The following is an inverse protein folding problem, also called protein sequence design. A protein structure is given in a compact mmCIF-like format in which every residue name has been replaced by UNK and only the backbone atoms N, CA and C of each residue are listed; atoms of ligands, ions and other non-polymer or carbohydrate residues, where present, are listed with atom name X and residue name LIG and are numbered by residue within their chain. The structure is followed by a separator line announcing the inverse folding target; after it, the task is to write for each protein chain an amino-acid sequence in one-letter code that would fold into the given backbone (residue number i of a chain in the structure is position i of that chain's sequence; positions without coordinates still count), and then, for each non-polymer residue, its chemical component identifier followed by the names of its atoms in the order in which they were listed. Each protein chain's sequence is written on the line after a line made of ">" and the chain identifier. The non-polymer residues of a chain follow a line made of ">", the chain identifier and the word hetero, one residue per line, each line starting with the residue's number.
data_IF_746864405101
#
_entry.id   IF_746864405101
#
_cell.length_a   1.000
_cell.length_b   1.000
_cell.length_c   1.000
_cell.angle_alpha   90.00
_cell.angle_beta   90.00
_cell.angle_gamma   90.00
#
_symmetry.space_group_name_H-M   'P 1'
#
loop_
_entity.id
_entity.type
_entity.pdbx_description
1 polymer ?
#
# COMPACT_ATOMS: atom_id res chain seq x y z
N UNK A 1 -41.73 -18.74 19.20
CA UNK A 1 -40.84 -19.40 18.96
C UNK A 1 -40.20 -19.19 17.67
N UNK A 2 -40.23 -17.14 17.50
CA UNK A 2 -39.02 -16.96 16.22
C UNK A 2 -38.12 -15.93 16.74
N UNK A 3 -37.90 -15.66 17.89
CA UNK A 3 -36.56 -15.88 19.10
C UNK A 3 -35.53 -16.80 19.45
N UNK A 4 -35.87 -17.59 19.36
CA UNK A 4 -34.91 -18.85 19.74
C UNK A 4 -34.06 -19.23 18.29
N UNK A 5 -34.72 -19.28 17.68
CA UNK A 5 -34.17 -19.61 15.59
C UNK A 5 -33.00 -18.56 15.28
N UNK A 6 -33.57 -17.47 16.00
CA UNK A 6 -32.05 -16.00 15.66
C UNK A 6 -31.13 -15.70 16.36
N UNK A 7 -30.93 -16.52 17.71
CA UNK A 7 -29.94 -16.80 18.70
C UNK A 7 -28.99 -17.82 18.23
N UNK A 8 -29.99 -19.22 17.39
CA UNK A 8 -28.65 -19.86 16.88
C UNK A 8 -28.34 -19.80 15.84
N UNK A 9 -29.03 -18.98 15.09
CA UNK A 9 -28.44 -18.66 13.58
C UNK A 9 -26.93 -18.06 14.25
N UNK A 10 -26.96 -16.78 14.87
CA UNK A 10 -26.09 -16.28 15.29
C UNK A 10 -24.81 -16.63 16.10
N UNK A 11 -25.46 -17.90 16.76
CA UNK A 11 -23.95 -18.63 17.59
C UNK A 11 -23.12 -18.49 17.32
N UNK A 12 -22.53 -19.37 15.72
CA UNK A 12 -21.71 -19.85 15.54
C UNK A 12 -20.58 -18.66 14.41
N UNK A 13 -21.45 -17.39 14.24
CA UNK A 13 -20.85 -16.44 13.80
C UNK A 13 -20.13 -15.00 14.52
N UNK A 14 -20.87 -15.34 16.04
CA UNK A 14 -20.58 -14.60 16.75
C UNK A 14 -19.23 -13.89 17.11
N UNK A 15 -18.37 -14.56 16.55
CA UNK A 15 -16.98 -14.67 17.05
C UNK A 15 -16.51 -13.73 16.24
N UNK A 16 -17.03 -14.21 14.98
CA UNK A 16 -16.38 -13.46 13.96
C UNK A 16 -17.14 -11.74 13.65
N UNK A 17 -17.93 -11.13 14.35
CA UNK A 17 -19.02 -10.30 14.62
C UNK A 17 -17.69 -9.12 15.52
N UNK A 18 -17.86 -10.17 16.65
CA UNK A 18 -16.90 -9.27 17.58
C UNK A 18 -15.47 -8.92 17.21
N UNK A 19 -14.46 -9.74 16.03
CA UNK A 19 -13.47 -9.46 15.71
C UNK A 19 -13.44 -7.92 15.30
N UNK A 20 -14.61 -8.66 14.12
CA UNK A 20 -14.79 -7.38 13.46
C UNK A 20 -15.40 -6.05 13.50
N UNK A 21 -15.88 -5.55 14.85
CA UNK A 21 -16.07 -4.68 15.41
C UNK A 21 -15.09 -4.30 16.24
N UNK A 22 -14.50 -4.96 17.02
CA UNK A 22 -12.89 -4.95 17.38
C UNK A 22 -12.05 -3.93 16.32
N UNK A 23 -11.78 -4.47 15.02
CA UNK A 23 -11.18 -3.83 14.23
C UNK A 23 -11.82 -2.48 13.46
N UNK A 24 -12.98 -2.22 13.89
CA UNK A 24 -13.47 -0.46 13.58
C UNK A 24 -13.20 -0.02 15.02
N UNK A 25 -13.44 -0.68 16.22
CA UNK A 25 -13.05 0.05 17.02
C UNK A 25 -11.54 1.14 17.19
N UNK A 26 -10.80 -0.22 16.90
CA UNK A 26 -9.38 0.06 16.92
C UNK A 26 -8.97 1.04 16.00
N UNK A 27 -9.62 1.30 14.53
CA UNK A 27 -9.74 1.84 13.65
C UNK A 27 -10.15 3.77 14.19
N UNK A 28 -10.77 2.99 14.72
CA UNK A 28 -11.62 4.74 15.07
C UNK A 28 -10.95 5.18 16.15
N UNK A 29 -10.64 4.66 16.94
CA UNK A 29 -9.37 5.19 18.33
C UNK A 29 -7.87 5.20 17.14
N UNK A 30 -7.64 4.62 16.69
CA UNK A 30 -6.36 4.96 15.26
C UNK A 30 -6.61 6.54 14.88
N UNK A 31 -7.85 6.33 14.30
CA UNK A 31 -7.62 8.04 14.07
C UNK A 31 -7.57 9.17 15.00
N UNK A 32 -8.62 8.80 16.05
CA UNK A 32 -8.25 9.82 16.95
C UNK A 32 -7.02 10.04 17.56
N UNK A 33 -5.75 8.95 17.68
CA UNK A 33 -4.67 8.61 17.95
C UNK A 33 -4.02 9.96 17.18
N UNK A 34 -4.20 9.61 15.41
CA UNK A 34 -3.48 10.45 14.66
C UNK A 34 -3.80 12.04 14.47
N UNK A 35 -4.98 11.72 14.75
CA UNK A 35 -5.45 13.45 15.18
C UNK A 35 -4.89 14.36 16.55
N UNK A 36 -5.38 13.82 17.77
CA UNK A 36 -4.80 14.26 18.64
C UNK A 36 -3.53 13.82 18.98
N UNK A 37 -2.64 13.01 18.48
CA UNK A 37 -1.28 12.94 18.26
C UNK A 37 -0.54 13.44 17.37
N UNK A 38 -0.94 13.97 16.31
CA UNK A 38 0.23 15.03 15.45
C UNK A 38 1.14 15.23 15.85
N UNK A 39 1.55 16.22 16.71
CA UNK A 39 2.56 16.82 16.96
C UNK A 39 3.83 15.98 17.49
N UNK A 40 3.07 14.61 18.55
CA UNK A 40 4.48 13.38 18.83
C UNK A 40 4.28 13.00 17.80
N UNK A 41 3.54 12.43 17.34
CA UNK A 41 4.01 11.73 16.28
C UNK A 41 5.62 13.00 14.68
N UNK A 42 4.59 13.60 14.34
CA UNK A 42 5.77 14.29 13.36
C UNK A 42 7.17 14.55 13.95
N UNK A 43 7.24 14.63 16.00
CA UNK A 43 8.26 14.01 16.78
C UNK A 43 9.34 13.33 16.76
N UNK A 44 8.14 12.12 16.86
CA UNK A 44 8.72 10.73 17.10
C UNK A 44 9.37 10.53 15.07
N UNK A 45 8.68 10.72 14.40
CA UNK A 45 9.32 10.57 13.04
C UNK A 45 10.07 11.26 12.73
N UNK A 46 10.43 12.83 12.88
CA UNK A 46 11.32 13.20 12.92
C UNK A 46 13.13 12.83 13.30
N UNK A 47 12.89 12.48 14.56
CA UNK A 47 13.57 12.04 15.32
C UNK A 47 14.59 10.75 14.73
N UNK A 48 13.52 9.82 14.04
CA UNK A 48 14.09 8.74 13.40
C UNK A 48 14.78 8.57 12.18
N UNK A 49 14.52 10.03 11.42
CA UNK A 49 14.80 10.54 10.19
C UNK A 49 16.26 11.08 10.23
N UNK A 50 16.24 11.58 11.25
CA UNK A 50 17.36 12.25 11.73
C UNK A 50 18.66 10.93 12.23
N UNK A 51 18.09 10.34 13.00
CA UNK A 51 19.08 9.11 13.32
C UNK A 51 19.47 8.34 11.92
N UNK A 52 18.82 7.88 11.18
CA UNK A 52 18.91 7.30 9.96
C UNK A 52 20.25 8.58 9.06
N UNK A 53 20.24 9.81 8.95
CA UNK A 53 20.95 10.71 8.57
C UNK A 53 22.50 10.24 9.18
N UNK A 54 22.08 10.59 10.38
CA UNK A 54 23.71 10.42 11.14
C UNK A 54 24.66 9.08 10.81
N UNK A 55 23.71 8.32 10.68
CA UNK A 55 24.18 6.95 10.48
C UNK A 55 24.76 6.58 8.60
N UNK A 56 23.86 7.20 8.19
CA UNK A 56 24.53 7.31 6.66
C UNK A 56 25.66 7.93 6.25
N UNK A 57 25.65 9.39 7.11
CA UNK A 57 26.98 9.79 7.37
C UNK A 57 28.01 9.19 8.27
N UNK A 58 28.13 7.99 8.96
CA UNK A 58 28.83 8.06 9.58
C UNK A 58 29.38 6.58 8.89
N UNK A 59 28.72 5.89 8.13
CA UNK A 59 28.74 4.78 6.99
C UNK A 59 30.15 5.73 5.56
N UNK A 60 29.74 6.96 4.94
CA UNK A 60 30.04 7.51 4.54
C UNK A 60 31.51 7.73 4.96
N UNK A 61 31.80 8.32 6.03
CA UNK A 61 32.92 8.55 6.33
C UNK A 61 34.00 7.18 6.70
N UNK A 62 33.60 6.15 6.90
CA UNK A 62 34.10 5.03 6.90
C UNK A 62 34.27 4.02 5.81
N UNK A 63 33.59 4.50 4.77
CA UNK A 63 33.77 4.10 3.64
C UNK A 63 35.23 4.56 3.06
N UNK A 64 36.03 3.18 3.30
CA UNK A 64 37.69 4.26 2.68
C UNK A 64 37.65 4.33 1.07
N UNK A 65 38.29 5.83 0.79
CA UNK A 65 38.11 6.67 -0.49
C UNK A 65 39.03 5.54 -1.62
N UNK A 66 38.13 4.13 -1.81
CA UNK A 66 38.96 3.48 -2.76
C UNK A 66 38.74 3.24 -4.09
N UNK A 67 37.71 4.63 -4.50
CA UNK A 67 37.18 4.99 -6.03
C UNK A 67 38.92 6.10 -6.85
N UNK A 68 39.67 5.64 -6.40
CA UNK A 68 41.04 5.98 -7.30
C UNK A 68 42.54 5.26 -7.61
N UNK A 69 41.91 4.03 -8.69
CA UNK A 69 42.74 3.38 -9.19
C UNK A 69 42.26 3.01 -10.58
N UNK A 70 43.27 3.20 -11.96
CA UNK A 70 43.03 2.71 -13.26
C UNK A 70 41.97 2.87 -14.29
N UNK A 71 42.37 4.14 -14.66
CA UNK A 71 43.51 4.08 -16.02
C UNK A 71 44.15 5.21 -16.75
N UNK A 72 45.16 5.68 -16.54
CA UNK A 72 45.53 5.76 -17.40
C UNK A 72 46.70 5.83 -17.63
N UNK A 73 47.72 5.36 -18.56
CA UNK A 73 48.65 5.16 -19.76
C UNK A 73 48.77 4.54 -20.66
N UNK A 74 48.60 4.30 -21.65
CA UNK A 74 49.33 3.83 -22.87
C UNK A 74 49.45 5.38 -24.03
N UNK A 75 50.47 5.63 -24.10
CA UNK A 75 51.00 6.34 -25.40
C UNK A 75 51.29 5.70 -26.50
N UNK A 76 50.81 5.93 -27.73
CA UNK A 76 52.09 5.70 -28.53
C UNK A 76 51.65 4.83 -30.05
N UNK A 77 50.74 4.73 -30.70
CA UNK A 77 51.58 4.85 -32.04
C UNK A 77 50.64 4.97 -33.35
N UNK A 78 50.62 6.18 -34.49
CA UNK A 78 50.43 6.37 -35.55
C UNK A 78 49.05 6.14 -36.86
N UNK A 79 48.79 6.94 -37.45
CA UNK A 79 48.70 6.68 -38.46
C UNK A 79 47.00 6.34 -38.93
N UNK A 80 45.47 6.79 -39.45
CA UNK A 80 45.56 7.35 -41.13
C UNK A 80 44.46 8.10 -40.47
N UNK A 81 44.49 8.92 -41.83
CA UNK A 81 42.92 9.89 -41.84
C UNK A 81 41.68 9.61 -42.98
N UNK A 82 41.05 10.40 -42.75
CA UNK A 82 40.23 10.74 -44.02
C UNK A 82 38.96 11.60 -43.59
N UNK A 83 38.84 12.67 -43.88
CA UNK A 83 37.75 13.37 -44.64
C UNK A 83 36.29 14.30 -43.54
N UNK A 84 36.14 15.22 -44.07
CA UNK A 84 35.31 16.33 -43.59
C UNK A 84 34.02 16.01 -44.36
N UNK A 85 33.03 16.78 -43.23
CA UNK A 85 31.70 17.21 -43.92
C UNK A 85 30.37 17.80 -42.92
N UNK A 86 30.61 19.11 -42.45
CA UNK A 86 29.84 20.33 -42.56
C UNK A 86 27.76 19.85 -42.49
N UNK A 87 27.86 20.93 -41.59
CA UNK A 87 26.97 21.63 -41.56
C UNK A 87 25.99 22.13 -42.54
N UNK A 88 24.38 21.92 -42.69
CA UNK A 88 23.57 22.98 -43.30
C UNK A 88 21.94 22.63 -42.78
N UNK A 89 21.42 23.74 -42.20
CA UNK A 89 20.10 24.03 -42.03
C UNK A 89 18.94 23.70 -42.53
N UNK A 90 17.14 24.17 -42.14
CA UNK A 90 16.37 24.24 -42.85
C UNK A 90 15.20 24.05 -43.28
N UNK A 91 14.04 23.42 -42.37
CA UNK A 91 12.77 24.23 -42.46
C UNK A 91 11.54 23.80 -43.62
N UNK A 92 10.63 24.00 -43.26
CA UNK A 92 8.92 24.18 -43.40
C UNK A 92 8.55 22.45 -43.84
N UNK A 93 6.59 22.32 -43.64
CA UNK A 93 6.10 23.43 -43.62
C UNK A 93 4.69 22.64 -43.81
N UNK A 94 3.41 22.74 -43.51
CA UNK A 94 1.65 21.97 -43.77
C UNK A 94 1.26 21.00 -42.94
N UNK A 95 -0.06 20.94 -42.39
CA UNK A 95 -1.16 21.30 -42.41
C UNK A 95 -1.72 20.62 -43.01
N UNK A 96 -2.62 19.38 -42.55
CA UNK A 96 -4.82 19.51 -42.79
C UNK A 96 -5.03 18.68 -42.03
N UNK A 97 -5.98 18.48 -41.19
CA UNK A 97 -7.13 18.45 -41.01
C UNK A 97 -7.46 16.92 -40.58
N UNK A 98 -8.56 16.09 -40.24
CA UNK A 98 -9.81 16.72 -40.06
C UNK A 98 -10.85 15.31 -39.17
N UNK A 99 -11.24 14.72 -38.56
CA UNK A 99 -12.21 14.13 -37.57
C UNK A 99 -12.75 12.40 -38.13
N UNK A 100 -13.68 12.16 -36.98
CA UNK A 100 -13.66 11.18 -35.78
C UNK A 100 -14.29 9.53 -36.17
N UNK A 101 -13.96 8.78 -35.12
CA UNK A 101 -14.46 7.98 -34.58
C UNK A 101 -13.71 6.76 -34.45
N UNK A 102 -13.34 5.93 -33.73
CA UNK A 102 -14.73 4.81 -32.98
C UNK A 102 -13.81 4.19 -31.84
N UNK A 103 -14.68 3.75 -30.56
CA UNK A 103 -14.66 2.95 -29.61
C UNK A 103 -13.48 1.93 -29.98
N UNK A 104 -12.69 2.05 -29.09
CA UNK A 104 -12.37 0.34 -28.49
C UNK A 104 -11.76 0.54 -26.95
N UNK A 105 -12.33 -0.10 -26.19
CA UNK A 105 -12.28 -0.41 -24.64
C UNK A 105 -11.30 -1.48 -24.30
N UNK A 106 -10.21 -1.41 -24.35
CA UNK A 106 -9.28 -2.33 -23.45
C UNK A 106 -8.99 -2.25 -22.47
N UNK A 107 -9.73 -2.90 -21.33
CA UNK A 107 -9.45 -3.12 -20.15
C UNK A 107 -8.03 -3.71 -19.76
N UNK A 108 -6.61 -2.80 -19.60
CA UNK A 108 -5.34 -3.27 -19.44
C UNK A 108 -5.45 -3.00 -17.40
N UNK A 109 -5.62 -4.21 -17.06
CA UNK A 109 -4.69 -4.95 -15.95
C UNK A 109 -3.85 -4.06 -15.41
N UNK A 110 -3.93 -2.80 -14.65
CA UNK A 110 -2.84 -2.55 -13.84
C UNK A 110 -1.85 -3.29 -13.10
N UNK A 111 -0.59 -3.47 -13.55
CA UNK A 111 0.59 -4.47 -12.63
C UNK A 111 0.80 -3.37 -12.04
N UNK A 112 1.13 -3.26 -10.80
CA UNK A 112 1.87 -2.76 -9.63
C UNK A 112 3.71 -2.44 -10.27
N UNK A 113 3.52 -1.76 -10.64
CA UNK A 113 4.66 -1.18 -11.30
C UNK A 113 5.11 0.77 -11.32
N UNK A 114 5.39 1.09 -10.06
CA UNK A 114 5.47 2.52 -10.21
C UNK A 114 6.42 3.51 -10.73
N UNK A 115 6.62 3.77 -12.56
CA UNK A 115 6.86 4.79 -12.67
C UNK A 115 6.60 6.51 -12.14
N UNK A 116 7.57 7.09 -11.53
CA UNK A 116 7.81 7.95 -11.00
C UNK A 116 7.87 9.26 -12.44
N UNK A 117 6.75 9.94 -12.17
CA UNK A 117 6.10 10.70 -13.19
C UNK A 117 7.04 11.90 -12.51
N UNK A 118 7.80 13.21 -13.33
CA UNK A 118 8.27 14.35 -13.13
C UNK A 118 7.41 15.42 -12.74
N UNK A 119 6.84 16.35 -11.85
CA UNK A 119 6.53 17.35 -11.06
C UNK A 119 6.24 18.59 -12.52
N UNK A 120 5.03 18.69 -12.86
CA UNK A 120 4.56 19.77 -13.32
C UNK A 120 4.50 21.07 -12.65
N UNK A 121 5.03 21.65 -12.56
CA UNK A 121 4.96 23.33 -11.80
C UNK A 121 3.89 23.79 -12.44
N UNK A 122 3.05 23.62 -11.54
CA UNK A 122 1.97 24.82 -11.74
C UNK A 122 0.31 24.39 -10.69
N UNK A 123 0.80 24.52 -9.62
CA UNK A 123 -0.40 25.00 -8.82
C UNK A 123 0.32 25.89 -7.54
N UNK A 124 0.51 27.25 -7.85
CA UNK A 124 0.85 27.75 -7.11
C UNK A 124 -0.42 28.87 -5.98
N UNK A 125 -1.29 28.18 -5.31
CA UNK A 125 -1.78 29.10 -4.36
C UNK A 125 -2.13 28.10 -3.07
N UNK A 126 -1.99 29.10 -2.21
CA UNK A 126 -2.29 28.76 -0.79
C UNK A 126 -1.08 27.48 0.51
N UNK A 127 -0.11 27.79 -0.39
CA UNK A 127 0.73 27.03 1.02
C UNK A 127 0.61 27.64 2.30
N UNK A 128 0.03 27.01 2.89
CA UNK A 128 0.50 27.84 4.26
C UNK A 128 1.87 27.18 4.89
N UNK A 129 2.88 28.38 4.65
CA UNK A 129 4.20 28.14 5.06
C UNK A 129 4.55 27.78 6.69
N UNK A 130 4.64 26.43 6.96
CA UNK A 130 4.61 26.26 8.34
C UNK A 130 5.07 24.46 8.55
N UNK A 131 5.15 24.15 7.58
CA UNK A 131 5.94 22.70 8.09
C UNK A 131 6.56 21.86 6.69
N UNK A 132 8.03 21.64 7.13
CA UNK A 132 8.85 20.70 6.43
C UNK A 132 8.35 19.52 6.20
N UNK A 133 7.44 19.16 5.83
CA UNK A 133 7.47 17.51 5.55
C UNK A 133 8.14 17.27 4.26
N UNK A 134 9.30 16.33 4.98
CA UNK A 134 10.23 15.52 3.67
C UNK A 134 9.27 14.84 3.49
N UNK A 135 9.54 14.04 2.04
CA UNK A 135 8.64 13.24 0.68
C UNK A 135 8.66 11.93 1.51
N UNK A 136 9.89 11.58 2.82
CA UNK A 136 9.46 10.32 3.45
C UNK A 136 8.56 10.39 4.58
N UNK A 137 8.52 11.66 5.31
CA UNK A 137 7.15 12.08 6.49
C UNK A 137 6.23 11.76 5.67
N UNK A 138 5.59 12.38 4.59
CA UNK A 138 4.60 12.17 3.69
C UNK A 138 3.89 10.89 3.42
N UNK A 139 5.85 10.07 2.83
CA UNK A 139 4.98 8.83 2.90
C UNK A 139 4.77 7.88 4.10
N UNK A 140 5.05 8.63 5.34
CA UNK A 140 5.14 7.57 6.83
C UNK A 140 3.86 8.28 7.13
N UNK A 141 3.23 9.18 6.72
CA UNK A 141 1.63 9.55 7.78
C UNK A 141 0.64 8.58 6.18
N UNK A 142 0.85 8.69 4.97
CA UNK A 142 -0.33 8.23 4.39
C UNK A 142 -0.03 6.45 4.29
N UNK A 143 1.12 5.84 4.69
CA UNK A 143 1.01 4.65 5.45
C UNK A 143 0.18 4.39 6.73
N UNK A 144 0.29 5.29 7.65
CA UNK A 144 -0.45 5.18 8.84
C UNK A 144 -1.64 5.29 8.65
N UNK A 145 -2.06 6.39 7.57
CA UNK A 145 -3.66 6.34 7.26
C UNK A 145 -4.41 5.63 6.46
N UNK A 146 -3.59 4.96 5.36
CA UNK A 146 -3.90 3.58 4.67
C UNK A 146 -4.33 2.48 5.93
N UNK A 147 -3.46 2.25 7.12
CA UNK A 147 -3.78 1.22 8.14
C UNK A 147 -5.03 1.32 8.69
N UNK A 148 -5.36 2.94 9.21
CA UNK A 148 -6.67 3.24 9.82
C UNK A 148 -7.83 2.57 8.88
N UNK A 149 -7.84 3.59 7.19
CA UNK A 149 -8.55 2.73 6.62
C UNK A 149 -8.88 1.53 6.25
N UNK A 150 -7.73 0.70 6.50
CA UNK A 150 -8.22 -0.87 6.08
C UNK A 150 -8.54 -1.51 7.39
N UNK A 151 -8.14 -0.49 8.68
CA UNK A 151 -8.55 -1.72 9.94
C UNK A 151 -10.38 -1.66 9.73
N UNK A 152 -10.70 -0.20 9.60
CA UNK A 152 -12.06 0.32 9.60
C UNK A 152 -12.68 -0.76 8.56
N UNK A 153 -11.97 -1.01 7.42
CA UNK A 153 -12.66 -1.58 6.04
C UNK A 153 -12.97 -3.21 6.46
N UNK A 154 -11.70 -3.41 6.92
CA UNK A 154 -11.70 -4.83 6.62
C UNK A 154 -12.40 -5.97 8.31
N UNK A 155 -12.52 -4.67 9.04
CA UNK A 155 -13.72 -4.87 10.27
C UNK A 155 -14.91 -5.05 9.75
N UNK A 156 -15.45 -4.14 8.90
CA UNK A 156 -16.58 -4.27 8.39
C UNK A 156 -16.53 -5.48 7.14
N UNK A 157 -16.03 -5.58 6.47
CA UNK A 157 -15.88 -6.71 5.76
C UNK A 157 -16.25 -8.01 6.38
N UNK A 158 -15.12 -8.20 7.73
CA UNK A 158 -15.34 -9.39 8.23
C UNK A 158 -16.57 -9.71 8.97
N UNK A 159 -17.42 -8.85 9.54
CA UNK A 159 -19.16 -8.49 9.88
C UNK A 159 -19.45 -9.05 8.88
N UNK A 160 -19.79 -8.49 7.65
CA UNK A 160 -20.23 -8.93 6.43
C UNK A 160 -20.21 -10.48 5.95
N UNK A 161 -18.93 -10.48 6.23
CA UNK A 161 -18.76 -12.31 6.13
C UNK A 161 -19.35 -13.54 6.89
N UNK A 162 -19.03 -13.01 7.85
CA UNK A 162 -19.76 -13.19 9.18
C UNK A 162 -21.35 -13.46 9.12
N UNK A 163 -22.08 -12.18 8.64
CA UNK A 163 -23.53 -12.43 8.06
C UNK A 163 -23.97 -13.48 7.33
N UNK A 164 -23.14 -13.17 5.74
CA UNK A 164 -23.15 -14.05 5.12
C UNK A 164 -23.18 -15.47 5.24
N UNK A 165 -22.44 -15.88 6.05
CA UNK A 165 -22.14 -17.42 6.47
C UNK A 165 -23.48 -17.48 7.27
N UNK A 166 -24.14 -16.76 8.07
CA UNK A 166 -24.73 -17.58 9.16
C UNK A 166 -26.08 -17.82 8.03
N UNK A 167 -26.01 -17.55 7.27
CA UNK A 167 -27.67 -17.97 6.24
C UNK A 167 -27.67 -18.84 5.31
N UNK A 168 -26.45 -19.41 5.02
CA UNK A 168 -25.64 -20.41 4.57
C UNK A 168 -25.85 -21.56 5.05
N UNK A 169 -25.81 -22.95 4.08
CA UNK A 169 -25.83 -24.17 4.61
C UNK A 169 -24.31 -24.97 4.70
N UNK A 170 -23.74 -23.75 4.89
CA UNK A 170 -22.28 -24.03 5.39
C UNK A 170 -21.75 -24.65 6.95
N UNK A 171 -21.46 -25.54 7.03
CA UNK A 171 -21.33 -25.87 8.47
C UNK A 171 -21.22 -25.05 9.51
N UNK A 172 -21.34 -25.66 10.90
CA UNK A 172 -20.98 -24.89 12.14
C UNK A 172 -19.85 -24.11 12.33
N UNK A 173 -19.02 -25.18 12.13
CA UNK A 173 -16.76 -25.06 12.05
C UNK A 173 -16.54 -24.16 11.21
N UNK A 174 -17.43 -23.74 10.05
CA UNK A 174 -16.90 -23.17 8.59
C UNK A 174 -17.55 -21.70 9.39
N UNK A 175 -19.03 -21.76 9.81
CA UNK A 175 -19.71 -20.41 10.32
C UNK A 175 -18.74 -19.98 11.70
N UNK A 176 -17.68 -20.56 12.10
CA UNK A 176 -16.98 -20.65 13.31
C UNK A 176 -15.65 -19.85 12.49
N UNK A 177 -14.98 -20.88 12.08
CA UNK A 177 -13.53 -20.36 11.92
C UNK A 177 -13.20 -19.66 11.01
N UNK A 178 -13.92 -19.78 9.88
CA UNK A 178 -13.66 -18.74 8.86
C UNK A 178 -13.88 -17.76 8.90
N UNK A 179 -14.87 -16.81 9.40
CA UNK A 179 -14.77 -15.19 9.76
C UNK A 179 -14.18 -15.11 11.19
N UNK A 180 -13.60 -15.92 11.93
CA UNK A 180 -12.45 -15.42 12.58
C UNK A 180 -11.01 -15.76 12.39
N UNK A 181 -10.94 -16.47 10.82
CA UNK A 181 -9.71 -15.99 10.34
C UNK A 181 -9.29 -15.17 9.60
N UNK A 182 -10.70 -14.12 9.03
CA UNK A 182 -10.94 -13.40 8.27
C UNK A 182 -10.59 -12.24 9.27
N UNK A 183 -11.21 -11.93 10.21
CA UNK A 183 -11.00 -11.29 11.35
C UNK A 183 -9.64 -10.75 11.87
N UNK A 184 -9.20 -12.12 11.93
CA UNK A 184 -7.45 -12.30 12.41
C UNK A 184 -6.77 -11.25 11.40
N UNK A 185 -6.93 -11.97 9.67
CA UNK A 185 -6.02 -11.06 8.77
C UNK A 185 -6.42 -9.40 8.71
N UNK A 186 -7.52 -9.38 8.85
CA UNK A 186 -8.33 -8.07 8.70
C UNK A 186 -7.87 -7.08 9.42
N UNK A 187 -7.47 -7.62 10.82
CA UNK A 187 -6.96 -6.89 11.73
C UNK A 187 -5.05 -7.26 11.79
N UNK A 188 -4.72 -7.89 11.51
CA UNK A 188 -3.06 -7.98 11.56
C UNK A 188 -2.30 -6.90 10.44
N UNK A 189 -3.71 -7.20 8.84
CA UNK A 189 -3.19 -6.27 7.63
C UNK A 189 -2.36 -5.01 7.94
N UNK A 190 -3.68 -4.19 8.49
CA UNK A 190 -3.40 -2.76 8.73
C UNK A 190 -2.78 -2.51 9.79
N UNK A 191 -2.27 -3.08 10.78
CA UNK A 191 -1.02 -3.17 11.44
C UNK A 191 -0.08 -3.21 11.01
N UNK A 192 0.57 -3.88 9.90
CA UNK A 192 1.34 -4.33 9.54
C UNK A 192 1.48 -2.48 8.50
N UNK A 193 0.32 -1.95 7.89
CA UNK A 193 0.56 -0.97 7.44
C UNK A 193 1.03 0.18 8.82
N UNK A 194 0.43 -0.29 9.64
CA UNK A 194 1.10 1.45 10.49
C UNK A 194 2.17 0.90 11.27
N UNK A 195 2.98 -0.30 11.30
CA UNK A 195 4.40 -0.63 11.66
C UNK A 195 5.15 -0.43 10.49
N UNK A 196 4.63 -0.36 9.12
CA UNK A 196 5.65 0.25 7.95
C UNK A 196 5.44 1.35 7.52
N UNK A 197 4.45 2.38 8.27
CA UNK A 197 5.13 3.85 8.77
C UNK A 197 5.49 4.14 9.33
N UNK A 198 5.72 3.67 10.58
CA UNK A 198 6.51 4.25 11.48
C UNK A 198 7.89 3.70 11.25
N UNK A 199 8.51 2.60 10.77
CA UNK A 199 9.77 1.98 10.33
C UNK A 199 10.49 3.15 9.12
N UNK A 200 9.12 3.69 8.16
CA UNK A 200 9.36 4.52 7.07
C UNK A 200 10.68 5.62 7.32
N UNK A 201 10.63 6.53 8.46
CA UNK A 201 11.65 7.57 8.24
C UNK A 201 13.01 7.05 8.38
N UNK A 202 12.99 5.46 9.29
CA UNK A 202 14.57 4.94 9.97
C UNK A 202 14.79 4.06 8.63
N UNK A 203 14.37 3.52 8.16
CA UNK A 203 14.23 2.67 6.80
C UNK A 203 14.36 2.78 5.68
N UNK A 204 13.79 3.56 5.22
CA UNK A 204 13.60 4.51 3.85
C UNK A 204 11.89 3.61 3.16
N UNK A 205 11.81 3.79 2.45
CA UNK A 205 10.18 2.98 1.86
C UNK A 205 10.54 1.35 1.46
N UNK A 206 11.40 1.11 0.52
CA UNK A 206 12.14 -0.52 0.26
C UNK A 206 12.00 -1.47 1.96
N UNK A 207 13.10 -0.45 2.74
CA UNK A 207 13.36 -1.37 3.95
C UNK A 207 12.26 -2.02 5.20
N UNK A 208 11.15 -0.66 5.03
CA UNK A 208 10.15 -0.60 5.51
C UNK A 208 9.33 -0.91 4.88
N UNK A 209 8.73 -1.43 4.16
CA UNK A 209 8.26 -2.67 3.36
C UNK A 209 7.90 -4.39 3.41
N UNK A 210 9.88 -4.82 3.47
CA UNK A 210 10.54 -5.66 3.33
C UNK A 210 9.97 -6.09 4.82
N UNK A 211 10.25 -5.15 6.24
CA UNK A 211 10.09 -5.32 6.97
C UNK A 211 8.76 -6.06 7.85
N UNK A 212 7.74 -5.38 6.86
CA UNK A 212 6.38 -5.91 6.98
C UNK A 212 5.71 -7.19 6.29
N UNK A 213 6.18 -7.06 5.20
CA UNK A 213 5.96 -8.60 4.39
C UNK A 213 5.85 -9.75 4.92
N UNK A 214 6.33 -9.91 5.61
CA UNK A 214 6.08 -11.46 6.32
C UNK A 214 4.82 -11.42 7.15
N UNK A 215 4.23 -10.52 7.78
CA UNK A 215 3.41 -10.12 8.50
C UNK A 215 1.90 -10.26 7.62
N UNK A 216 2.13 -9.03 6.39
CA UNK A 216 1.16 -8.52 6.03
C UNK A 216 0.25 -9.35 5.16
N UNK A 217 1.19 -10.18 4.21
CA UNK A 217 1.17 -11.56 3.12
C UNK A 217 -0.10 -12.43 3.91
N UNK A 218 0.41 -13.36 4.74
CA UNK A 218 -0.15 -14.24 5.50
C UNK A 218 -1.76 -13.25 6.07
N UNK A 219 -1.71 -12.33 6.56
CA UNK A 219 -3.16 -11.31 6.82
C UNK A 219 -3.97 -11.34 5.27
N UNK A 220 -3.62 -11.08 4.82
CA UNK A 220 -4.19 -11.23 3.08
C UNK A 220 -4.72 -12.14 2.72
N UNK A 221 -3.80 -13.03 2.66
CA UNK A 221 -4.44 -14.46 2.41
C UNK A 221 -5.38 -15.27 3.45
N UNK A 222 -5.55 -14.48 4.72
CA UNK A 222 -6.90 -15.04 5.78
C UNK A 222 -8.02 -14.47 5.14
N UNK A 223 -8.21 -12.92 4.82
CA UNK A 223 -8.74 -12.51 4.46
C UNK A 223 -9.42 -13.07 3.20
N UNK A 224 -8.93 -13.04 2.40
CA UNK A 224 -9.32 -13.92 0.86
C UNK A 224 -9.74 -15.35 1.12
N UNK A 225 -9.26 -16.28 1.80
CA UNK A 225 -9.63 -17.37 2.36
C UNK A 225 -11.52 -17.16 2.94
N UNK A 226 -11.55 -16.37 3.93
CA UNK A 226 -12.72 -16.16 3.87
C UNK A 226 -13.52 -15.16 3.35
N UNK A 227 -13.23 -14.49 2.73
CA UNK A 227 -14.33 -13.92 1.21
C UNK A 227 -14.37 -15.14 0.03
N UNK A 228 -13.34 -15.69 -0.17
CA UNK A 228 -13.29 -16.70 -1.08
C UNK A 228 -14.72 -17.89 -0.72
N UNK A 229 -14.25 -18.29 0.22
CA UNK A 229 -15.40 -19.25 1.14
C UNK A 229 -17.11 -18.95 1.30
N UNK A 230 -17.22 -17.26 1.81
CA UNK A 230 -18.51 -16.70 1.46
C UNK A 230 -19.11 -17.05 0.41
N UNK A 231 -18.50 -16.37 -0.77
CA UNK A 231 -19.08 -17.08 -1.76
C UNK A 231 -19.15 -17.89 -2.79
N UNK A 232 -18.21 -18.98 -2.55
CA UNK A 232 -19.10 -20.44 -2.77
C UNK A 232 -19.86 -20.57 -2.10
N UNK A 233 -20.05 -20.40 -0.76
CA UNK A 233 -21.58 -21.02 -0.09
C UNK A 233 -22.67 -20.38 -0.37
N UNK A 234 -22.28 -19.16 -0.74
CA UNK A 234 -23.33 -18.30 -1.65
C UNK A 234 -24.19 -18.55 -2.54
N UNK A 235 -22.68 -18.85 -3.62
CA UNK A 235 -23.56 -19.45 -5.26
C UNK A 235 -24.09 -20.75 -5.03
N UNK A 236 -23.69 -21.74 -4.00
CA UNK A 236 -23.79 -22.78 -3.92
C UNK A 236 -24.99 -23.01 -3.44
N UNK A 237 -25.56 -22.15 -2.44
CA UNK A 237 -26.94 -22.05 -1.73
C UNK A 237 -28.36 -21.23 -2.71
N UNK A 238 -27.62 -20.92 -4.00
CA UNK A 238 -28.47 -19.86 -4.67
C UNK A 238 -28.58 -21.15 -6.13
N UNK A 239 -27.89 -21.83 -6.27
CA UNK A 239 -27.83 -22.58 -7.43
C UNK A 239 -28.80 -23.53 -6.82
N UNK A 240 -28.85 -24.34 -5.52
CA UNK A 240 -29.62 -25.52 -4.89
C UNK A 240 -30.52 -25.11 -4.43
N UNK A 241 -31.24 -23.77 -4.78
CA UNK A 241 -32.89 -23.35 -4.33
C UNK A 241 -33.48 -23.27 -5.75
N UNK A 242 -33.03 -23.59 -6.78
CA UNK A 242 -33.81 -23.80 -7.85
C UNK A 242 -33.60 -25.42 -7.82
#
# INVERSE_FOLDING_TARGET
>A
MEGETMIEIVKHVRYGILIGLFGIIFGIGWAFWLVLGHERIHKSLEERAVERKEVHSLIQLLEPSNAQANTTTKAGQNEHGHAQSSKNEDTHQHAEEGKPSQKDEHMQMMGEGEHMMPASEEDKHQRNEGMHDSPIMELAHKRMVRGHLHAMGLGLVTIVISFLLAFTSASDRIKTIVPVLAGIGGFVYPFAWIVMGYRTPALGADGAEASVTTIAGPGVLLVLIGISTAIVFLLKDSFSKR
#
